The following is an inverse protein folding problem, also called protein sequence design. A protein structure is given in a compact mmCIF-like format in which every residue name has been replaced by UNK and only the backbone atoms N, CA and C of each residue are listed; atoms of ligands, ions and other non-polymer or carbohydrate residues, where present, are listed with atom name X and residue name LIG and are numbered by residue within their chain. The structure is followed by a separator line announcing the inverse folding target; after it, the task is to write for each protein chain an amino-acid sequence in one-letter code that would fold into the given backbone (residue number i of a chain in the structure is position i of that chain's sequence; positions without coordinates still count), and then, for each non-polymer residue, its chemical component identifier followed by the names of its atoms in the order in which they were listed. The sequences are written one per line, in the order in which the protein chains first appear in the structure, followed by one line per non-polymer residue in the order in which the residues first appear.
data_IF_154745955344
#
_entry.id   IF_154745955344
#
_cell.length_a   1.000
_cell.length_b   1.000
_cell.length_c   1.000
_cell.angle_alpha   90.00
_cell.angle_beta   90.00
_cell.angle_gamma   90.00
#
_symmetry.space_group_name_H-M   'P 1'
#
loop_
_entity.id
_entity.type
_entity.pdbx_description
1 polymer ?
#
# COMPACT_ATOMS: atom_id res chain seq x y z
N UNK A 1 17.28 55.44 9.24
CA UNK A 1 17.75 54.27 10.35
C UNK A 1 15.95 54.32 11.39
N UNK A 2 14.65 55.38 11.32
CA UNK A 2 13.86 55.00 12.00
C UNK A 2 12.68 54.05 11.39
N UNK A 3 12.77 53.77 10.07
CA UNK A 3 12.08 52.60 8.95
C UNK A 3 12.14 51.51 9.31
N UNK A 4 13.26 50.98 9.47
CA UNK A 4 13.65 50.15 9.93
C UNK A 4 12.82 49.71 11.50
N UNK A 5 12.80 50.34 12.58
CA UNK A 5 12.81 49.53 13.93
C UNK A 5 11.13 50.00 14.16
N UNK A 6 10.27 50.49 13.19
CA UNK A 6 8.68 50.33 13.03
C UNK A 6 7.96 49.14 12.39
N UNK A 7 8.81 48.28 11.36
CA UNK A 7 8.34 47.22 11.34
C UNK A 7 7.53 46.31 11.81
N UNK A 8 7.37 45.97 12.95
CA UNK A 8 7.02 45.19 13.61
C UNK A 8 5.70 46.27 14.23
N UNK A 9 5.38 47.45 14.17
CA UNK A 9 4.04 48.22 14.15
C UNK A 9 3.49 48.43 13.12
N UNK A 10 4.18 48.17 12.05
CA UNK A 10 3.03 48.39 10.50
C UNK A 10 2.72 46.83 10.24
N UNK A 11 3.58 45.72 10.72
CA UNK A 11 2.97 44.44 10.86
C UNK A 11 1.26 44.40 11.99
N UNK A 12 1.87 45.14 12.87
CA UNK A 12 0.79 44.39 13.61
C UNK A 12 -0.71 45.56 13.39
N UNK A 13 -0.33 46.86 12.56
CA UNK A 13 -1.66 47.75 12.52
C UNK A 13 -1.88 47.15 11.13
N UNK A 14 -1.08 46.68 10.04
CA UNK A 14 -1.78 45.54 8.70
C UNK A 14 -2.75 44.32 8.96
N UNK A 15 -2.01 43.98 10.64
CA UNK A 15 -2.48 42.49 11.12
C UNK A 15 -4.30 42.94 11.49
N UNK A 16 -4.06 44.60 12.10
CA UNK A 16 -5.26 44.96 12.90
C UNK A 16 -6.50 45.17 11.60
N UNK A 17 -5.79 45.72 10.55
CA UNK A 17 -6.32 46.34 9.38
C UNK A 17 -7.60 45.23 8.49
N UNK A 18 -6.37 44.18 8.41
CA UNK A 18 -6.73 42.69 7.50
C UNK A 18 -8.00 42.24 8.62
N UNK A 19 -7.60 42.36 10.14
CA UNK A 19 -8.64 41.67 10.54
C UNK A 19 -9.78 41.91 11.04
N UNK A 20 -9.97 43.69 11.29
CA UNK A 20 -11.02 44.54 11.05
C UNK A 20 -12.10 44.37 9.89
N UNK A 21 -11.61 44.10 8.75
CA UNK A 21 -11.69 44.27 7.15
C UNK A 21 -12.62 42.70 6.91
N UNK A 22 -11.27 41.84 7.64
CA UNK A 22 -12.27 40.19 7.47
C UNK A 22 -13.40 39.88 8.15
N UNK A 23 -13.12 40.61 9.32
CA UNK A 23 -14.74 40.98 10.18
C UNK A 23 -15.88 41.54 10.00
N UNK A 24 -15.61 42.54 9.37
CA UNK A 24 -16.83 43.44 8.76
C UNK A 24 -17.16 42.11 7.13
N UNK A 25 -16.55 41.78 6.43
CA UNK A 25 -16.79 41.24 5.36
C UNK A 25 -17.64 40.10 5.53
N UNK A 26 -16.94 39.24 6.37
CA UNK A 26 -17.47 37.63 6.82
C UNK A 26 -19.19 38.17 7.94
N UNK A 27 -19.16 39.08 8.31
CA UNK A 27 -19.92 38.67 9.87
C UNK A 27 -19.47 37.91 10.65
N UNK A 28 -18.72 37.32 10.66
CA UNK A 28 -18.47 36.33 11.52
C UNK A 28 -17.18 37.10 12.61
N UNK A 29 -17.85 37.24 14.20
CA UNK A 29 -17.40 37.97 14.79
C UNK A 29 -16.66 36.92 15.38
N UNK A 30 -14.98 36.20 14.97
CA UNK A 30 -14.49 35.58 15.46
C UNK A 30 -14.12 35.65 16.83
N UNK A 31 -13.71 36.89 17.44
CA UNK A 31 -13.48 37.00 18.68
C UNK A 31 -14.38 37.07 19.81
N UNK A 32 -15.52 37.43 19.44
CA UNK A 32 -16.97 37.67 20.20
C UNK A 32 -17.64 36.19 20.09
N UNK A 33 -17.39 35.22 19.38
CA UNK A 33 -17.69 33.86 19.60
C UNK A 33 -17.04 33.36 20.04
N UNK A 34 -15.63 33.33 19.43
CA UNK A 34 -14.86 33.07 21.07
C UNK A 34 -14.43 33.20 22.28
N UNK A 35 -14.63 34.46 22.65
CA UNK A 35 -14.66 34.76 24.06
C UNK A 35 -16.64 34.58 24.50
N UNK A 36 -17.47 34.24 23.91
CA UNK A 36 -18.72 33.86 24.01
C UNK A 36 -18.68 32.35 24.76
N UNK A 37 -17.67 31.77 23.86
CA UNK A 37 -17.07 30.06 24.23
C UNK A 37 -16.79 30.19 24.73
N UNK A 38 -15.53 30.86 25.12
CA UNK A 38 -14.91 30.65 26.61
C UNK A 38 -15.59 31.23 27.68
N UNK A 39 -16.51 32.37 27.99
CA UNK A 39 -17.57 33.09 28.72
C UNK A 39 -18.63 31.58 29.01
N UNK A 40 -19.39 30.85 28.20
CA UNK A 40 -20.23 29.63 28.32
C UNK A 40 -19.35 28.79 29.20
N UNK A 41 -17.84 28.54 28.49
CA UNK A 41 -17.11 27.22 29.46
C UNK A 41 -17.09 28.10 31.36
N UNK A 42 -16.87 29.14 31.72
CA UNK A 42 -16.24 29.72 32.60
C UNK A 42 -17.88 29.32 33.89
N UNK A 43 -18.96 29.19 33.30
CA UNK A 43 -20.30 28.92 33.80
C UNK A 43 -20.32 27.61 34.30
N UNK A 44 -20.16 26.44 33.44
CA UNK A 44 -20.33 25.19 33.27
C UNK A 44 -19.26 24.43 33.56
N UNK A 45 -19.02 23.60 34.91
CA UNK A 45 -18.02 22.80 35.44
C UNK A 45 -17.05 22.04 34.55
N UNK A 46 -15.85 23.26 34.20
CA UNK A 46 -14.62 23.26 33.45
C UNK A 46 -13.79 22.11 33.38
N UNK A 47 -14.41 21.44 34.65
CA UNK A 47 -13.57 20.64 35.06
C UNK A 47 -13.93 19.07 34.20
N UNK A 48 -15.25 18.98 34.02
CA UNK A 48 -15.92 17.83 33.31
C UNK A 48 -16.06 17.63 31.76
N UNK A 49 -15.50 18.78 31.03
CA UNK A 49 -15.33 19.11 29.68
C UNK A 49 -13.79 19.09 29.79
N UNK A 50 -12.27 19.36 30.54
CA UNK A 50 -11.30 19.17 30.49
C UNK A 50 -11.10 17.46 30.51
N UNK A 51 -11.84 16.73 31.51
CA UNK A 51 -11.84 15.32 31.46
C UNK A 51 -12.13 14.86 29.60
N UNK A 52 -13.62 15.27 29.39
CA UNK A 52 -13.85 14.69 28.32
C UNK A 52 -12.90 15.21 27.13
N UNK A 53 -12.70 16.17 26.75
CA UNK A 53 -11.16 16.50 25.78
C UNK A 53 -10.10 15.71 26.09
N UNK A 54 -9.64 15.25 27.47
CA UNK A 54 -8.61 14.40 27.35
C UNK A 54 -8.94 13.33 26.99
N UNK A 55 -10.10 12.60 27.39
CA UNK A 55 -10.41 11.27 27.22
C UNK A 55 -10.40 10.88 25.56
N UNK A 56 -10.78 11.70 25.17
CA UNK A 56 -11.07 11.85 23.68
C UNK A 56 -9.56 12.09 22.87
N UNK A 57 -9.05 12.51 23.22
CA UNK A 57 -7.34 13.01 22.94
C UNK A 57 -6.64 11.60 23.10
N UNK A 58 -6.76 11.20 24.09
CA UNK A 58 -5.85 9.52 24.29
C UNK A 58 -6.72 8.65 23.51
N UNK A 59 -8.08 8.37 23.19
CA UNK A 59 -9.22 7.97 22.45
C UNK A 59 -8.21 8.05 21.05
N UNK A 60 -8.14 9.12 20.58
CA UNK A 60 -7.95 9.73 19.12
C UNK A 60 -6.21 9.08 19.33
N UNK A 61 -5.63 8.89 19.92
CA UNK A 61 -3.86 8.39 19.67
C UNK A 61 -3.48 7.30 20.19
N UNK A 62 -4.51 6.37 20.93
CA UNK A 62 -4.79 5.26 20.81
C UNK A 62 -5.44 4.69 19.40
N UNK A 63 -6.33 4.56 19.09
CA UNK A 63 -6.79 4.62 17.64
C UNK A 63 -5.67 4.69 16.72
N UNK A 64 -5.02 6.25 16.13
CA UNK A 64 -4.63 6.10 15.47
C UNK A 64 -3.07 5.52 15.32
N UNK A 65 -2.62 5.19 16.81
CA UNK A 65 -1.46 4.12 16.56
C UNK A 65 -2.14 2.56 16.35
N UNK A 66 -3.35 2.00 16.72
CA UNK A 66 -3.68 1.03 16.48
C UNK A 66 -3.84 0.39 15.16
N UNK A 67 -4.34 1.73 14.21
CA UNK A 67 -4.42 1.68 13.02
C UNK A 67 -3.26 1.87 12.32
N UNK A 68 -2.07 2.31 12.60
CA UNK A 68 -0.34 2.04 12.48
C UNK A 68 0.04 0.99 12.24
N UNK A 69 -0.04 0.41 13.62
CA UNK A 69 0.31 -1.26 13.82
C UNK A 69 -0.40 -2.35 13.17
N UNK A 70 -2.16 -2.53 12.28
CA UNK A 70 -2.56 -2.75 12.53
C UNK A 70 -1.98 -2.84 10.66
N UNK A 71 -1.95 -1.44 9.89
CA UNK A 71 -1.26 -1.57 8.86
C UNK A 71 -0.29 -2.47 8.54
N UNK A 72 0.62 -2.07 9.52
CA UNK A 72 2.29 -2.79 9.08
C UNK A 72 2.06 -4.11 9.61
N UNK A 73 1.22 -4.79 10.32
CA UNK A 73 1.13 -5.91 10.22
C UNK A 73 0.35 -6.87 9.07
N UNK A 74 -0.38 -6.10 8.54
CA UNK A 74 -1.04 -6.52 7.30
C UNK A 74 -0.15 -6.72 6.27
N UNK A 75 0.70 -5.48 5.80
CA UNK A 75 1.95 -5.66 5.34
C UNK A 75 2.98 -6.62 5.05
N UNK A 76 3.13 -6.81 6.73
CA UNK A 76 4.55 -7.80 6.66
C UNK A 76 3.60 -9.55 6.18
N UNK A 77 2.13 -9.81 7.10
CA UNK A 77 1.70 -10.91 6.50
C UNK A 77 1.56 -11.06 5.14
N UNK A 78 0.91 -10.05 3.88
CA UNK A 78 1.00 -10.11 2.69
C UNK A 78 2.54 -10.47 1.92
N UNK A 79 3.24 -9.61 2.74
CA UNK A 79 5.04 -10.08 2.32
C UNK A 79 5.30 -11.47 2.82
N UNK A 80 4.96 -12.03 3.74
CA UNK A 80 5.16 -13.47 3.82
C UNK A 80 4.46 -14.22 3.25
N UNK A 81 3.20 -14.22 2.80
CA UNK A 81 2.43 -14.99 2.18
C UNK A 81 2.91 -15.12 0.36
N UNK A 82 3.33 -13.79 0.26
CA UNK A 82 3.77 -13.86 -1.15
C UNK A 82 5.43 -14.70 -0.98
N UNK A 83 6.28 -14.27 -0.22
CA UNK A 83 7.64 -15.00 -0.32
C UNK A 83 7.47 -16.47 -0.44
N UNK A 84 6.39 -16.93 0.46
CA UNK A 84 6.15 -18.39 0.73
C UNK A 84 5.62 -18.68 -0.73
N UNK A 85 4.81 -18.32 -1.19
CA UNK A 85 4.42 -18.61 -2.61
C UNK A 85 5.05 -18.42 -3.74
N UNK A 86 6.25 -17.68 -4.01
CA UNK A 86 7.52 -17.20 -4.70
C UNK A 86 8.23 -18.58 -4.38
N UNK A 87 8.32 -18.65 -3.11
CA UNK A 87 9.21 -20.20 -2.56
C UNK A 87 8.80 -21.07 -3.23
N UNK A 88 7.71 -21.66 -3.20
CA UNK A 88 6.47 -23.03 -3.59
C UNK A 88 6.95 -22.78 -5.12
N UNK A 89 6.75 -21.70 -5.88
CA UNK A 89 6.83 -22.05 -7.02
C UNK A 89 7.89 -21.71 -8.35
N UNK A 90 8.46 -21.37 -7.18
CA UNK A 90 10.40 -21.62 -7.84
C UNK A 90 10.74 -23.71 -7.32
N UNK A 91 10.12 -23.66 -6.51
CA UNK A 91 10.36 -25.32 -6.68
C UNK A 91 9.37 -26.33 -7.09
N UNK A 92 8.60 -25.70 -7.75
CA UNK A 92 7.39 -26.39 -8.79
C UNK A 92 8.08 -26.52 -10.08
N UNK A 93 8.77 -24.89 -10.15
CA UNK A 93 9.33 -24.93 -11.30
C UNK A 93 10.91 -26.33 -11.75
N UNK A 94 11.33 -26.07 -10.81
CA UNK A 94 12.14 -27.19 -10.35
C UNK A 94 11.84 -28.81 -10.75
N UNK A 95 10.71 -28.86 -10.26
CA UNK A 95 10.01 -30.41 -9.96
C UNK A 95 9.68 -30.10 -12.00
N UNK A 96 9.28 -29.40 -12.46
CA UNK A 96 8.17 -29.82 -13.24
C UNK A 96 9.71 -30.23 -14.57
N UNK A 97 11.01 -28.88 -14.26
CA UNK A 97 11.89 -29.03 -15.12
C UNK A 97 12.84 -30.51 -15.26
N UNK A 98 12.82 -30.58 -14.34
CA UNK A 98 13.26 -31.85 -13.78
C UNK A 98 12.06 -33.60 -14.12
N UNK A 99 11.56 -32.85 -14.41
CA UNK A 99 10.19 -34.18 -15.05
C UNK A 99 10.49 -34.00 -16.47
N UNK A 100 10.54 -33.08 -16.95
CA UNK A 100 10.90 -32.72 -18.77
C UNK A 100 12.54 -33.14 -18.79
N UNK A 101 13.11 -33.02 -18.47
CA UNK A 101 14.24 -34.03 -18.44
C UNK A 101 14.62 -35.01 -18.67
N UNK A 102 13.32 -36.07 -17.51
CA UNK A 102 13.48 -37.59 -17.62
C UNK A 102 12.85 -37.67 -18.95
N UNK A 103 11.40 -37.11 -19.13
CA UNK A 103 11.09 -37.06 -19.99
C UNK A 103 11.57 -37.63 -21.68
N UNK A 104 12.90 -35.94 -21.92
CA UNK A 104 13.10 -36.68 -22.61
C UNK A 104 14.50 -38.08 -22.76
N UNK A 105 14.49 -38.33 -21.83
CA UNK A 105 15.22 -39.17 -21.08
C UNK A 105 14.64 -40.78 -21.96
N UNK A 106 13.31 -40.86 -21.04
CA UNK A 106 12.52 -41.59 -21.69
C UNK A 106 12.14 -41.95 -23.72
N UNK A 107 11.95 -40.80 -23.51
CA UNK A 107 11.86 -40.68 -25.18
C UNK A 107 12.86 -41.21 -25.65
N UNK A 108 14.17 -40.95 -25.36
CA UNK A 108 15.66 -41.58 -26.22
C UNK A 108 15.69 -42.75 -26.15
N UNK A 109 15.24 -43.84 -24.88
CA UNK A 109 15.62 -44.82 -24.61
C UNK A 109 14.00 -45.73 -25.62
N UNK A 110 12.69 -45.09 -25.65
CA UNK A 110 12.09 -45.66 -27.07
C UNK A 110 12.36 -45.11 -28.16
N UNK A 111 12.91 -43.91 -28.57
CA UNK A 111 13.27 -44.26 -29.96
C UNK A 111 14.45 -45.64 -30.04
N UNK A 112 15.50 -45.59 -29.22
CA UNK A 112 16.68 -46.46 -29.50
C UNK A 112 15.66 -47.91 -29.76
N UNK A 113 14.74 -48.14 -28.82
CA UNK A 113 13.82 -49.25 -28.97
C UNK A 113 12.47 -50.11 -29.68
N UNK A 114 12.60 -48.44 -31.08
CA UNK A 114 11.82 -47.98 -31.42
C UNK A 114 10.03 -48.15 -31.07
N UNK A 115 10.24 -48.05 -29.78
CA UNK A 115 8.74 -48.76 -29.38
C UNK A 115 7.48 -47.72 -29.74
N UNK A 116 7.66 -46.64 -30.67
CA UNK A 116 6.85 -45.49 -30.89
C UNK A 116 6.94 -44.96 -32.83
N UNK A 117 6.15 -45.02 -33.32
CA UNK A 117 6.11 -43.90 -34.63
C UNK A 117 7.07 -42.98 -34.40
N UNK A 118 7.42 -42.52 -35.99
CA UNK A 118 8.46 -41.12 -35.94
C UNK A 118 7.42 -40.16 -35.51
N UNK A 119 6.15 -39.67 -35.98
CA UNK A 119 5.55 -38.93 -35.76
C UNK A 119 4.31 -39.05 -34.31
N UNK A 120 5.02 -40.33 -33.46
CA UNK A 120 3.97 -40.24 -31.80
C UNK A 120 5.52 -39.19 -31.06
N UNK A 121 6.25 -39.60 -31.34
CA UNK A 121 7.84 -38.83 -31.01
C UNK A 121 7.79 -37.81 -31.03
N UNK A 122 7.06 -37.12 -32.34
CA UNK A 122 7.03 -35.66 -33.21
C UNK A 122 6.20 -34.59 -31.98
N UNK A 123 4.76 -35.32 -31.83
CA UNK A 123 3.87 -34.86 -31.20
C UNK A 123 4.47 -34.87 -29.62
N UNK A 124 5.15 -35.91 -29.08
CA UNK A 124 5.65 -35.80 -27.58
C UNK A 124 6.63 -34.83 -27.93
N UNK A 125 7.35 -34.13 -28.55
CA UNK A 125 8.16 -32.98 -28.22
C UNK A 125 7.82 -32.19 -28.49
N UNK A 126 6.96 -31.98 -29.24
CA UNK A 126 6.01 -30.29 -29.36
C UNK A 126 5.30 -30.34 -27.96
N UNK A 127 4.41 -31.18 -27.30
CA UNK A 127 3.93 -31.25 -25.91
C UNK A 127 4.98 -31.00 -25.19
N UNK A 128 6.11 -30.95 -25.20
CA UNK A 128 7.25 -31.08 -23.95
C UNK A 128 7.58 -29.16 -24.07
N UNK A 129 8.17 -29.01 -25.15
CA UNK A 129 8.60 -27.85 -25.38
C UNK A 129 7.43 -26.65 -25.23
N UNK A 130 6.03 -27.21 -25.45
CA UNK A 130 4.79 -25.98 -25.25
C UNK A 130 4.45 -25.98 -23.57
N UNK A 131 4.36 -26.99 -22.83
CA UNK A 131 5.04 -26.84 -21.82
C UNK A 131 6.15 -26.40 -20.67
N UNK A 132 6.80 -26.61 -21.68
CA UNK A 132 8.54 -25.54 -20.89
C UNK A 132 8.23 -24.28 -21.46
N UNK A 133 7.32 -23.79 -22.12
CA UNK A 133 7.48 -22.44 -22.77
C UNK A 133 6.32 -21.76 -21.88
N UNK A 134 5.24 -22.46 -21.81
CA UNK A 134 4.12 -22.23 -21.02
C UNK A 134 4.40 -21.32 -19.29
N UNK A 135 5.64 -22.55 -18.60
CA UNK A 135 6.00 -22.34 -17.64
C UNK A 135 7.07 -21.42 -17.67
N UNK A 136 7.71 -20.83 -18.55
CA UNK A 136 8.80 -19.73 -18.63
C UNK A 136 7.48 -18.15 -18.76
N UNK A 137 6.47 -18.13 -19.13
CA UNK A 137 5.91 -16.94 -19.24
C UNK A 137 5.22 -16.85 -18.01
N UNK A 138 4.70 -17.86 -17.30
CA UNK A 138 4.21 -18.38 -16.22
C UNK A 138 5.71 -17.40 -14.69
N UNK A 139 6.38 -17.62 -14.72
CA UNK A 139 7.92 -17.03 -14.31
C UNK A 139 8.43 -15.70 -14.69
N UNK A 140 8.33 -14.93 -16.24
CA UNK A 140 8.46 -13.95 -16.44
C UNK A 140 7.22 -12.88 -15.79
N UNK A 141 5.54 -13.74 -16.10
CA UNK A 141 4.96 -12.39 -15.39
C UNK A 141 5.04 -12.28 -13.97
N UNK A 142 5.50 -12.94 -12.79
CA UNK A 142 5.92 -12.86 -11.43
C UNK A 142 6.55 -12.33 -11.62
N UNK A 143 7.88 -12.02 -12.13
CA UNK A 143 9.19 -11.27 -11.71
C UNK A 143 8.75 -9.75 -12.08
N UNK A 144 8.06 -8.90 -13.14
CA UNK A 144 7.22 -7.97 -13.13
C UNK A 144 6.21 -7.61 -12.03
N UNK A 145 5.45 -8.54 -11.23
CA UNK A 145 4.75 -8.19 -10.69
C UNK A 145 5.62 -8.16 -9.08
N UNK A 146 6.56 -8.55 -8.77
CA UNK A 146 7.15 -8.50 -7.39
C UNK A 146 8.10 -7.43 -7.66
N UNK A 147 8.77 -6.72 -8.99
CA UNK A 147 9.56 -5.63 -9.01
C UNK A 147 8.43 -4.15 -8.77
N UNK A 148 6.99 -4.29 -9.69
CA UNK A 148 6.01 -3.10 -9.36
C UNK A 148 5.94 -2.93 -7.92
N UNK A 149 5.93 -4.26 -6.76
CA UNK A 149 5.60 -3.91 -5.33
C UNK A 149 6.27 -3.40 -4.70
N UNK A 150 8.00 -3.81 -4.81
CA UNK A 150 9.12 -3.43 -4.77
C UNK A 150 9.20 -2.13 -4.60
N UNK A 151 9.34 -1.61 -5.37
CA UNK A 151 9.82 0.15 -6.09
C UNK A 151 8.13 1.10 -5.54
N UNK A 152 7.43 0.71 -4.61
CA UNK A 152 6.30 1.37 -3.80
C UNK A 152 5.77 2.38 -4.74
N UNK A 153 5.44 2.52 -5.83
CA UNK A 153 4.60 3.63 -6.25
C UNK A 153 3.29 3.68 -6.17
N UNK A 154 2.97 4.58 -5.57
CA UNK A 154 1.41 4.81 -4.43
C UNK A 154 0.66 4.73 -6.12
N UNK A 155 -0.19 4.41 -6.15
CA UNK A 155 -1.04 4.22 -6.94
C UNK A 155 -1.40 3.41 -7.95
N UNK A 156 -1.00 2.07 -7.63
CA UNK A 156 -1.33 0.77 -8.54
C UNK A 156 -2.27 0.00 -7.63
N UNK A 157 -3.71 0.10 -7.44
CA UNK A 157 -4.43 -0.47 -6.53
C UNK A 157 -4.57 -1.96 -8.24
N UNK A 158 -3.89 -2.69 -8.14
CA UNK A 158 -4.44 -3.99 -8.87
C UNK A 158 -5.65 -4.01 -8.84
N UNK A 159 -6.85 -4.55 -9.57
CA UNK A 159 -8.24 -5.36 -9.62
C UNK A 159 -8.25 -6.06 -9.17
N UNK A 160 -8.99 -6.25 -7.06
CA UNK A 160 -9.03 -7.31 -6.74
C UNK A 160 -9.45 -8.33 -7.21
N UNK A 161 -8.90 -9.52 -7.68
CA UNK A 161 -9.58 -10.90 -8.34
C UNK A 161 -10.80 -11.05 -8.13
N UNK A 162 -11.80 -11.10 -8.18
CA UNK A 162 -13.24 -11.90 -8.08
C UNK A 162 -13.14 -13.28 -7.78
N UNK A 163 -13.58 -13.46 -6.80
CA UNK A 163 -13.31 -15.35 -6.42
C UNK A 163 -14.30 -15.91 -7.41
N UNK A 164 -13.74 -17.01 -7.96
CA UNK A 164 -14.64 -17.81 -8.37
C UNK A 164 -14.80 -18.71 -7.50
#
# INVERSE_FOLDING_TARGET
MLLLRMKGTIIALMVVIVYTFLSAALKVDIFTDLVASLTFMETTKSEELILLGFSALLGLGIDLNRARLNEKRRRDIDAHRLRTMHATMATVHDIVNNFLNNLQLYRLQAERSKAFSPEVLKEFDEVVAQTAARLREIDSLKQITVQERIEGIPGLELPRGEPL
#
